data_IF_563351914168
#
_entry.id   IF_563351914168
#
_cell.length_a   1.000
_cell.length_b   1.000
_cell.length_c   1.000
_cell.angle_alpha   90.00
_cell.angle_beta   90.00
_cell.angle_gamma   90.00
#
_symmetry.space_group_name_H-M   'P 1'
#
loop_
_entity.id
_entity.type
_entity.pdbx_description
1 polymer ?
#
# COMPACT_ATOMS: atom_id res chain seq x y z
N UNK A 1 3.30 -3.88 -7.79
CA UNK A 1 4.19 -4.62 -7.60
C UNK A 1 4.41 -5.38 -6.14
N UNK A 2 4.96 -5.60 -5.78
CA UNK A 2 5.42 -6.07 -4.19
C UNK A 2 6.41 -6.53 -4.47
N UNK A 3 7.34 -6.08 -3.72
CA UNK A 3 9.12 -6.76 -3.17
C UNK A 3 9.12 -6.83 -1.54
N UNK A 4 10.22 -7.22 -1.30
CA UNK A 4 10.20 -7.81 0.20
C UNK A 4 9.97 -9.30 0.44
N UNK A 5 10.29 -9.67 1.90
CA UNK A 5 9.54 -11.14 2.25
C UNK A 5 8.39 -11.13 2.38
N UNK A 6 7.19 -9.97 1.98
CA UNK A 6 5.82 -10.81 2.15
C UNK A 6 5.21 -10.22 0.96
N UNK A 7 6.35 -10.47 0.18
CA UNK A 7 5.83 -10.17 -1.63
C UNK A 7 4.84 -11.05 -2.05
N UNK A 8 4.94 -11.93 -1.69
CA UNK A 8 4.14 -13.25 -2.60
C UNK A 8 2.74 -12.91 -2.18
N UNK A 9 2.51 -12.81 -0.62
CA UNK A 9 1.29 -13.08 0.10
C UNK A 9 0.75 -11.48 -0.60
N UNK A 10 1.44 -9.96 -0.41
CA UNK A 10 1.54 -8.88 -0.70
C UNK A 10 0.41 -8.49 -2.58
N UNK A 11 1.27 -9.37 -3.48
CA UNK A 11 0.66 -9.46 -4.60
C UNK A 11 -0.57 -9.94 -4.82
N UNK A 12 -0.62 -11.27 -4.18
CA UNK A 12 -2.58 -11.77 -4.27
C UNK A 12 -3.20 -10.71 -3.47
N UNK A 13 -3.20 -10.31 -2.69
CA UNK A 13 -3.94 -9.15 -2.06
C UNK A 13 -4.37 -8.18 -3.29
N UNK A 14 -2.94 -7.87 -3.94
CA UNK A 14 -2.92 -6.48 -5.27
C UNK A 14 -4.03 -7.08 -5.96
N UNK A 15 -4.10 -8.57 -6.44
CA UNK A 15 -4.68 -9.10 -7.95
C UNK A 15 -6.02 -8.86 -7.38
N UNK A 16 -6.48 -9.11 -6.50
CA UNK A 16 -8.29 -9.64 -5.87
C UNK A 16 -8.86 -7.94 -6.02
N UNK A 17 -7.70 -6.65 -6.15
CA UNK A 17 -8.56 -5.11 -6.53
C UNK A 17 -8.80 -4.99 -7.79
N UNK A 18 -9.90 -4.12 -7.46
CA UNK A 18 -10.12 -3.74 -8.92
C UNK A 18 -9.63 -2.37 -9.28
N UNK A 19 -8.14 -2.19 -9.70
CA UNK A 19 -6.96 -1.26 -9.58
C UNK A 19 -8.09 -0.44 -10.55
N UNK A 20 -8.50 -0.33 -11.71
CA UNK A 20 -9.38 0.92 -12.52
C UNK A 20 -10.43 1.27 -12.09
N UNK A 21 -11.11 1.00 -11.02
CA UNK A 21 -12.44 1.82 -10.53
C UNK A 21 -12.22 2.26 -8.92
N UNK A 22 -10.66 2.11 -8.81
CA UNK A 22 -10.11 3.15 -7.66
C UNK A 22 -9.69 3.77 -7.47
N UNK A 23 -10.03 5.10 -6.48
CA UNK A 23 -9.63 6.08 -6.23
C UNK A 23 -7.65 6.21 -5.63
N UNK A 24 -6.88 7.43 -6.05
CA UNK A 24 -5.41 7.09 -5.45
C UNK A 24 -5.76 7.38 -4.04
N UNK A 25 -6.74 8.14 -3.66
CA UNK A 25 -7.17 7.97 -2.01
C UNK A 25 -7.26 6.83 -1.23
N UNK A 26 -8.20 5.79 -1.80
CA UNK A 26 -8.47 4.52 -1.75
C UNK A 26 -7.66 3.67 -1.95
N UNK A 27 -6.45 3.68 -2.90
CA UNK A 27 -5.43 2.85 -3.33
C UNK A 27 -4.09 3.03 -2.27
N UNK A 28 -4.37 3.99 -1.87
CA UNK A 28 -3.40 4.47 -0.72
C UNK A 28 -3.83 4.31 0.51
N UNK A 29 -5.46 3.69 0.96
CA UNK A 29 -5.45 2.66 2.02
C UNK A 29 -5.82 1.33 2.28
N UNK A 30 -6.21 0.66 0.67
CA UNK A 30 -5.61 -0.40 0.63
C UNK A 30 -4.49 -1.05 0.32
N UNK A 31 -3.07 -0.28 0.27
CA UNK A 31 -2.25 -0.54 0.28
C UNK A 31 -1.35 -0.76 1.88
N UNK A 32 -2.08 0.17 2.51
CA UNK A 32 -1.86 0.23 3.75
C UNK A 32 -2.24 -1.49 4.78
N UNK A 33 -3.63 -1.45 4.78
CA UNK A 33 -4.21 -2.26 4.94
C UNK A 33 -3.96 -3.75 4.72
N UNK A 34 -2.82 -3.62 3.55
CA UNK A 34 -2.45 -5.28 2.46
C UNK A 34 -0.74 -5.21 3.63
N UNK A 35 -0.30 -3.88 3.51
CA UNK A 35 1.24 -4.20 4.46
C UNK A 35 0.86 -4.56 5.94
N UNK A 36 -0.55 -3.87 6.50
CA UNK A 36 -0.72 -4.38 7.92
C UNK A 36 -0.82 -5.41 7.90
N UNK A 37 -1.60 -6.33 7.07
CA UNK A 37 -2.15 -7.67 6.63
C UNK A 37 -1.46 -9.04 6.50
N UNK A 38 -0.21 -8.52 6.04
CA UNK A 38 0.89 -9.24 5.35
C UNK A 38 2.30 -8.91 6.78
N UNK A 39 2.09 -8.27 7.77
CA UNK A 39 2.07 -8.17 8.82
C UNK A 39 2.32 -9.41 10.00
N UNK A 40 3.38 -9.94 10.71
CA UNK A 40 2.80 -10.53 11.50
C UNK A 40 2.99 -10.58 12.63
N UNK A 41 2.68 -9.78 13.61
CA UNK A 41 2.62 -9.70 14.93
C UNK A 41 3.17 -10.40 16.11
N UNK A 42 2.93 -11.52 15.84
CA UNK A 42 3.91 -12.30 16.70
C UNK A 42 5.26 -12.69 16.13
N UNK A 43 5.48 -11.98 15.17
CA UNK A 43 7.65 -12.97 14.58
C UNK A 43 7.78 -11.36 14.60
N UNK A 44 7.42 -10.46 13.91
CA UNK A 44 7.76 -9.37 13.05
C UNK A 44 7.88 -7.92 14.44
N UNK A 45 9.07 -7.39 13.15
CA UNK A 45 9.32 -6.17 14.91
C UNK A 45 8.17 -5.05 14.84
N UNK A 46 7.95 -4.20 15.53
CA UNK A 46 7.17 -2.43 15.65
C UNK A 46 8.05 -2.38 14.10
N UNK A 47 7.18 -1.59 13.49
CA UNK A 47 7.66 -1.07 11.92
C UNK A 47 6.34 0.37 11.93
N UNK A 48 7.30 1.43 11.26
CA UNK A 48 6.47 2.51 10.55
C UNK A 48 6.34 2.55 9.41
N UNK A 49 4.88 2.75 8.93
CA UNK A 49 4.23 2.96 7.24
C UNK A 49 4.72 4.01 6.51
N UNK A 50 5.74 4.22 6.24
CA UNK A 50 5.51 5.70 5.15
C UNK A 50 5.07 5.68 4.15
N UNK A 51 4.55 6.21 3.39
CA UNK A 51 3.74 6.41 2.07
C UNK A 51 3.76 7.59 1.10
N UNK A 52 4.14 7.81 0.07
CA UNK A 52 4.17 9.12 -0.99
C UNK A 52 3.06 8.46 -1.94
N UNK A 53 2.84 9.35 -2.42
CA UNK A 53 1.58 9.67 -3.68
C UNK A 53 1.90 10.38 -4.54
N UNK A 54 1.91 10.28 -5.87
CA UNK A 54 1.37 11.13 -7.66
C UNK A 54 0.42 10.67 -8.07
N UNK A 55 -0.41 12.01 -7.85
CA UNK A 55 -2.18 11.57 -8.52
C UNK A 55 -2.58 13.59 -8.51
N UNK A 56 -3.77 13.27 -8.94
CA UNK A 56 -4.12 15.26 -9.48
C UNK A 56 -4.23 15.69 -8.02
N UNK A 57 -5.22 15.21 -7.01
CA UNK A 57 -4.76 15.56 -5.56
C UNK A 57 -3.73 15.96 -5.13
N UNK A 58 -2.85 15.37 -5.52
CA UNK A 58 -1.14 16.31 -4.93
C UNK A 58 -0.23 17.26 -6.32
N UNK A 59 -1.32 17.66 -6.86
CA UNK A 59 -1.39 18.28 -8.33
C UNK A 59 0.14 17.69 -9.22
N UNK A 60 0.04 16.32 -9.16
CA UNK A 60 1.14 15.77 -10.28
C UNK A 60 2.61 15.94 -9.43
N UNK A 61 2.48 16.14 -8.68
CA UNK A 61 3.91 16.40 -7.90
C UNK A 61 4.31 14.70 -6.68
N UNK A 62 5.06 14.60 -6.20
CA UNK A 62 5.52 13.64 -5.60
C UNK A 62 5.80 14.42 -3.69
N UNK A 63 4.53 13.86 -3.03
CA UNK A 63 4.33 14.32 -2.05
C UNK A 63 3.85 13.12 -1.00
N UNK A 64 4.03 13.21 0.55
CA UNK A 64 3.73 12.29 1.40
C UNK A 64 2.61 12.40 0.96
N UNK A 65 1.56 11.10 1.68
CA UNK A 65 0.27 10.95 2.18
C UNK A 65 0.24 11.93 2.85
N UNK A 66 -1.12 12.85 3.08
CA UNK A 66 -1.43 13.59 4.32
C UNK A 66 -2.34 12.78 4.89
#
# INVERSE_FOLDING_TARGET
AAIGKGRQAAKTEIEKLKLSELTCRQGVIEVAKIIYGVHDEAKDKDFELEMSWICDESNHQHQKVP
#
